data_IF_611031865190
#
_entry.id   IF_611031865190
#
_cell.length_a   1.000
_cell.length_b   1.000
_cell.length_c   1.000
_cell.angle_alpha   90.00
_cell.angle_beta   90.00
_cell.angle_gamma   90.00
#
_symmetry.space_group_name_H-M   'P 1'
#
loop_
_entity.id
_entity.type
_entity.pdbx_description
1 polymer ?
#
# COMPACT_ATOMS: atom_id res chain seq x y z
N UNK A 1 16.97 32.90 -2.39
CA UNK A 1 16.84 31.75 -3.15
C UNK A 1 15.39 31.84 -3.96
N UNK A 2 14.76 30.95 -4.61
CA UNK A 2 14.10 30.56 -5.02
C UNK A 2 13.67 29.37 -4.43
N UNK A 3 11.90 29.16 -4.21
CA UNK A 3 11.31 27.67 -3.92
C UNK A 3 12.08 26.61 -4.48
N UNK A 4 12.25 25.56 -4.01
CA UNK A 4 13.18 24.40 -4.98
C UNK A 4 12.03 23.04 -4.57
N UNK A 5 10.80 23.02 -4.31
CA UNK A 5 9.74 22.32 -4.09
C UNK A 5 9.00 21.68 -5.51
N UNK A 6 9.54 20.60 -5.73
CA UNK A 6 8.72 19.88 -7.05
C UNK A 6 7.27 19.97 -7.16
N UNK A 7 6.49 20.45 -6.26
CA UNK A 7 5.69 20.00 -6.28
C UNK A 7 4.35 18.74 -6.40
N UNK A 8 5.66 17.66 -6.19
CA UNK A 8 4.87 16.07 -6.52
C UNK A 8 5.17 15.74 -5.05
N UNK A 9 4.24 14.45 -4.96
CA UNK A 9 3.73 14.08 -3.65
C UNK A 9 3.43 12.54 -4.17
N UNK A 10 4.44 11.62 -3.47
CA UNK A 10 3.96 9.98 -3.63
C UNK A 10 3.17 9.82 -2.06
N UNK A 11 2.23 8.62 -2.21
CA UNK A 11 1.69 8.93 -0.99
C UNK A 11 2.13 7.07 -0.75
N UNK A 12 2.80 6.79 0.45
CA UNK A 12 3.07 5.29 0.48
C UNK A 12 2.64 5.09 1.69
N UNK A 13 2.16 3.03 1.76
CA UNK A 13 1.74 2.57 2.72
C UNK A 13 3.00 2.29 3.51
N UNK A 14 2.56 2.22 5.02
CA UNK A 14 3.30 2.66 6.55
C UNK A 14 4.75 1.66 5.63
N UNK A 15 4.13 0.31 6.13
CA UNK A 15 5.27 -0.52 5.68
C UNK A 15 6.82 -0.08 4.80
N UNK A 16 6.36 0.52 3.75
CA UNK A 16 7.72 1.39 2.64
C UNK A 16 8.73 1.97 3.64
N UNK A 17 8.13 2.84 4.69
CA UNK A 17 8.93 3.55 5.68
C UNK A 17 9.33 2.63 6.61
N UNK A 18 8.63 2.15 7.24
CA UNK A 18 8.82 0.75 8.44
C UNK A 18 8.44 0.29 8.37
N UNK A 19 9.56 -1.52 8.10
CA UNK A 19 9.73 -2.69 8.00
C UNK A 19 9.38 -2.98 8.96
N UNK A 20 9.15 -2.56 9.85
CA UNK A 20 8.96 -2.85 11.59
C UNK A 20 7.51 -3.38 11.56
N UNK A 21 6.47 -2.48 10.85
CA UNK A 21 4.95 -3.01 10.71
C UNK A 21 4.61 -4.24 10.12
N UNK A 22 5.38 -4.69 9.11
CA UNK A 22 5.34 -5.99 8.59
C UNK A 22 4.64 -6.88 9.85
N UNK A 23 3.96 -8.77 9.23
CA UNK A 23 4.60 -9.39 9.95
C UNK A 23 5.55 -9.87 10.30
N UNK A 24 5.69 -10.62 11.37
CA UNK A 24 7.58 -11.59 11.48
C UNK A 24 8.01 -11.97 10.36
N UNK A 25 8.93 -12.15 10.46
CA UNK A 25 9.73 -12.73 9.39
C UNK A 25 9.78 -11.97 7.61
N UNK A 26 8.84 -11.30 7.29
CA UNK A 26 8.30 -10.56 6.03
C UNK A 26 9.62 -9.50 5.33
N UNK A 27 10.01 -8.90 6.81
CA UNK A 27 10.92 -8.40 6.12
C UNK A 27 12.02 -8.41 5.48
N UNK A 28 12.69 -7.86 4.52
CA UNK A 28 13.82 -8.10 3.78
C UNK A 28 15.00 -7.12 3.94
N UNK A 29 14.50 -5.82 4.52
CA UNK A 29 15.27 -4.64 4.99
C UNK A 29 14.94 -4.47 6.70
N UNK A 30 16.26 -3.98 6.86
CA UNK A 30 16.14 -3.44 8.72
C UNK A 30 15.31 -2.47 8.87
N UNK A 31 15.17 -1.64 7.89
CA UNK A 31 14.35 -0.49 8.14
C UNK A 31 13.13 0.08 7.41
N UNK A 32 13.22 0.08 5.91
CA UNK A 32 12.85 0.93 5.11
C UNK A 32 13.30 -0.21 3.73
N UNK A 33 12.16 -0.20 2.83
CA UNK A 33 12.04 -0.35 1.48
C UNK A 33 12.83 0.33 0.74
N UNK A 34 14.06 0.02 0.82
CA UNK A 34 15.78 0.87 0.46
C UNK A 34 15.11 1.19 -1.02
N UNK A 35 15.54 0.80 -1.93
CA UNK A 35 15.20 0.43 -3.32
C UNK A 35 14.16 1.59 -3.75
N UNK A 36 13.06 1.32 -3.02
CA UNK A 36 11.88 2.35 -3.02
C UNK A 36 12.09 3.43 -2.50
N UNK A 37 12.49 3.95 -1.77
CA UNK A 37 12.75 5.22 -1.05
C UNK A 37 14.27 5.65 -1.62
N UNK A 38 15.30 5.31 -2.09
CA UNK A 38 16.58 5.83 -2.71
C UNK A 38 15.99 6.63 -4.41
N UNK A 39 14.42 5.75 -4.59
CA UNK A 39 14.05 5.78 -6.07
C UNK A 39 14.04 7.33 -5.65
N UNK A 40 12.35 7.52 -4.61
CA UNK A 40 11.74 8.47 -4.29
C UNK A 40 12.28 9.74 -4.30
N UNK A 41 13.76 9.79 -3.11
CA UNK A 41 14.99 10.59 -2.74
C UNK A 41 15.40 10.97 -4.47
N UNK A 42 15.75 10.51 -4.99
CA UNK A 42 16.46 10.42 -6.37
C UNK A 42 15.47 11.24 -7.55
N UNK A 43 14.12 10.76 -7.07
CA UNK A 43 13.19 11.96 -8.05
C UNK A 43 12.27 13.32 -7.42
N UNK A 44 13.12 13.77 -6.23
CA UNK A 44 12.59 14.47 -5.84
C UNK A 44 11.34 15.20 -5.30
N UNK A 45 10.51 14.14 -4.77
CA UNK A 45 9.45 13.69 -4.84
C UNK A 45 9.44 13.95 -3.13
N UNK A 46 8.09 14.59 -2.57
CA UNK A 46 7.61 14.64 -1.37
C UNK A 46 7.07 13.09 -1.08
N UNK A 47 7.38 12.61 0.16
CA UNK A 47 6.81 11.48 0.62
C UNK A 47 5.46 11.48 1.63
N UNK A 48 4.59 11.21 1.56
CA UNK A 48 3.47 11.41 2.17
C UNK A 48 2.70 9.70 2.68
N UNK A 49 3.17 9.72 3.96
CA UNK A 49 2.68 8.16 4.52
C UNK A 49 1.65 8.16 4.97
N UNK A 50 0.92 6.89 4.58
CA UNK A 50 -0.43 6.75 4.86
C UNK A 50 -0.22 5.66 6.47
N UNK A 51 -1.37 6.08 7.70
CA UNK A 51 -1.19 4.55 8.85
C UNK A 51 -1.54 3.15 8.17
N UNK A 52 -0.79 2.37 8.80
CA UNK A 52 -1.24 1.23 8.34
C UNK A 52 -2.79 0.49 8.56
N UNK A 53 -3.39 0.43 8.03
CA UNK A 53 -4.60 0.37 8.00
C UNK A 53 -5.08 -1.01 9.12
N UNK A 54 -3.93 -2.36 9.05
CA UNK A 54 -4.41 -3.24 10.17
C UNK A 54 -3.76 -2.80 11.17
N UNK A 55 -2.81 -1.91 11.58
CA UNK A 55 -2.15 -1.52 13.06
C UNK A 55 -3.61 -0.88 13.70
N UNK A 56 -4.12 0.10 12.63
CA UNK A 56 -4.92 0.90 13.17
C UNK A 56 -6.62 -0.13 13.50
N UNK A 57 -7.06 -1.08 13.12
CA UNK A 57 -7.62 -2.06 12.95
C UNK A 57 -7.45 -2.83 14.81
N UNK A 58 -6.33 -3.27 14.68
CA UNK A 58 -5.94 -4.40 15.59
C UNK A 58 -4.60 -4.66 16.01
N UNK A 59 -3.36 -3.38 16.01
CA UNK A 59 -2.19 -3.45 16.71
C UNK A 59 -1.03 -3.57 16.25
N UNK A 60 -0.07 -3.69 16.83
CA UNK A 60 1.32 -4.31 16.15
C UNK A 60 1.52 -5.81 16.13
N UNK A 61 0.42 -6.30 17.14
CA UNK A 61 0.40 -7.72 17.64
C UNK A 61 -0.30 -8.79 16.91
N UNK A 62 -1.12 -8.02 15.64
CA UNK A 62 -1.73 -8.98 15.20
C UNK A 62 -1.73 -9.59 14.43
N UNK A 63 -2.41 -10.58 14.30
CA UNK A 63 -2.67 -11.83 13.59
C UNK A 63 -2.85 -11.59 11.77
N UNK A 64 -1.78 -12.01 11.29
CA UNK A 64 -2.33 -11.77 9.57
C UNK A 64 -3.56 -12.94 9.26
N UNK A 65 -4.23 -12.16 8.04
CA UNK A 65 -5.67 -12.85 7.72
C UNK A 65 -5.51 -12.26 6.37
N UNK A 66 -6.23 -13.05 5.44
CA UNK A 66 -6.66 -12.35 4.10
C UNK A 66 -7.25 -11.78 4.12
N UNK A 67 -8.06 -11.63 2.81
CA UNK A 67 -8.53 -9.96 2.70
C UNK A 67 -10.38 -10.04 2.81
N UNK A 68 -10.46 -11.48 2.66
CA UNK A 68 -12.22 -11.45 3.15
C UNK A 68 -11.95 -11.02 4.34
N UNK A 69 -11.10 -11.62 5.26
CA UNK A 69 -11.66 -11.19 7.04
C UNK A 69 -11.66 -9.39 7.52
N UNK A 70 -11.51 -8.54 5.90
CA UNK A 70 -11.50 -7.14 6.52
C UNK A 70 -12.79 -7.20 5.20
N UNK A 71 -13.28 -7.75 4.41
CA UNK A 71 -14.27 -6.95 3.85
C UNK A 71 -15.48 -6.88 5.24
N UNK A 72 -15.88 -7.13 5.98
CA UNK A 72 -17.13 -7.33 6.70
C UNK A 72 -17.44 -5.69 7.01
N UNK A 73 -18.74 -5.09 6.45
CA UNK A 73 -19.33 -3.99 6.60
C UNK A 73 -18.52 -2.83 7.48
N UNK A 74 -18.59 -3.11 8.40
CA UNK A 74 -18.18 -2.41 10.25
C UNK A 74 -16.78 -2.22 9.83
N UNK A 75 -15.77 -3.19 9.28
CA UNK A 75 -14.27 -3.48 9.03
C UNK A 75 -14.22 -1.60 7.93
N UNK A 76 -15.20 -2.25 6.64
CA UNK A 76 -14.94 -1.27 5.61
C UNK A 76 -15.30 0.21 6.22
N UNK A 77 -16.18 0.53 7.06
CA UNK A 77 -16.75 1.93 7.51
C UNK A 77 -15.15 2.59 8.28
N UNK A 78 -14.80 1.15 8.82
CA UNK A 78 -13.61 2.61 9.49
C UNK A 78 -12.58 2.40 8.59
N UNK A 79 -11.94 1.66 7.72
CA UNK A 79 -11.18 1.96 6.49
C UNK A 79 -12.16 3.39 5.56
N UNK A 80 -13.18 3.03 5.45
CA UNK A 80 -13.64 4.48 4.55
C UNK A 80 -13.30 5.83 5.29
N UNK A 81 -13.59 5.98 6.44
CA UNK A 81 -13.09 6.95 7.49
C UNK A 81 -11.80 7.33 7.53
N UNK A 82 -11.10 6.13 7.52
CA UNK A 82 -9.76 6.26 7.44
C UNK A 82 -9.14 7.28 6.36
N UNK A 83 -10.09 6.82 4.93
CA UNK A 83 -9.61 7.39 3.80
C UNK A 83 -10.07 8.73 3.76
N UNK A 84 -11.15 9.12 4.16
CA UNK A 84 -11.94 10.30 3.92
C UNK A 84 -10.39 11.24 5.21
N UNK A 85 -10.03 10.74 5.88
CA UNK A 85 -8.91 11.95 6.82
C UNK A 85 -7.88 12.02 5.92
N UNK A 86 -7.28 11.15 5.48
CA UNK A 86 -5.99 11.17 4.57
C UNK A 86 -6.17 11.64 3.24
N UNK A 87 -7.71 11.89 2.68
CA UNK A 87 -8.10 13.09 1.69
C UNK A 87 -8.28 14.25 1.88
N UNK A 88 -9.20 14.76 3.31
CA UNK A 88 -8.98 15.38 3.27
C UNK A 88 -7.37 16.43 3.42
N UNK A 89 -6.52 15.66 4.34
CA UNK A 89 -4.82 16.26 4.08
C UNK A 89 -4.36 16.29 2.58
N UNK A 90 -4.98 15.45 1.69
CA UNK A 90 -4.49 15.75 0.45
C UNK A 90 -4.93 16.54 -0.35
N UNK A 91 -5.84 16.82 -0.30
CA UNK A 91 -7.13 18.07 -0.88
C UNK A 91 -5.94 19.61 -0.64
N UNK A 92 -5.55 19.23 0.64
CA UNK A 92 -5.08 21.30 1.00
C UNK A 92 -3.48 21.04 -0.04
N UNK A 93 -2.77 19.83 -0.18
CA UNK A 93 -1.87 19.89 -0.54
C UNK A 93 -2.51 20.13 -2.30
N UNK A 94 -3.17 19.51 -2.88
CA UNK A 94 -3.66 19.96 -4.50
C UNK A 94 -4.33 21.36 -4.15
N UNK A 95 -5.57 21.60 -3.42
CA UNK A 95 -5.36 23.40 -3.66
C UNK A 95 -4.06 24.15 -3.62
N UNK A 96 -3.07 23.63 -3.00
CA UNK A 96 -1.75 24.65 -3.06
C UNK A 96 -1.16 24.22 -4.39
N UNK A 97 -1.89 23.61 -5.49
CA UNK A 97 -0.85 23.55 -6.42
C UNK A 97 -0.08 22.18 -7.24
N UNK A 98 0.21 21.12 -5.69
CA UNK A 98 0.45 19.78 -5.51
C UNK A 98 -0.03 19.00 -6.32
N UNK A 99 0.52 18.05 -6.96
CA UNK A 99 -0.06 16.70 -7.67
C UNK A 99 0.63 15.50 -7.24
N UNK A 100 -0.65 14.82 -6.44
CA UNK A 100 -0.18 13.35 -6.51
C UNK A 100 0.18 12.51 -7.28
N UNK A 101 1.60 12.47 -7.68
CA UNK A 101 1.97 11.72 -8.67
C UNK A 101 1.49 9.87 -8.63
N UNK A 102 1.40 9.77 -7.31
CA UNK A 102 1.72 8.35 -7.48
C UNK A 102 0.56 7.60 -5.45
N UNK A 103 0.68 6.85 -5.68
CA UNK A 103 0.11 5.53 -4.37
C UNK A 103 1.11 4.42 -4.55
N UNK A 104 1.89 3.93 -3.75
CA UNK A 104 2.68 3.45 -3.23
C UNK A 104 2.01 2.36 -2.17
N UNK A 105 1.40 1.17 -2.86
CA UNK A 105 1.24 -0.11 -1.88
C UNK A 105 1.92 -0.94 -2.04
N UNK A 106 1.81 -2.23 -0.85
CA UNK A 106 2.05 -3.11 -0.49
C UNK A 106 2.00 -4.74 -1.27
N UNK A 107 2.13 -5.41 -2.32
CA UNK A 107 1.65 -6.56 -3.16
C UNK A 107 1.46 -7.75 -2.22
N UNK A 108 0.10 -8.54 -2.35
CA UNK A 108 -0.35 -9.36 -1.43
C UNK A 108 -0.69 -9.18 -0.11
N UNK A 109 -0.78 -7.99 0.56
CA UNK A 109 -1.52 -7.20 1.10
C UNK A 109 -2.91 -7.35 1.40
N UNK A 110 -3.95 -7.65 2.60
CA UNK A 110 -5.80 -7.76 1.94
C UNK A 110 -5.75 -6.47 2.31
N UNK A 111 -5.08 -5.61 2.94
CA UNK A 111 -5.61 -4.27 2.79
C UNK A 111 -5.21 -3.03 2.12
N UNK A 112 -3.39 -2.97 2.01
CA UNK A 112 -2.69 -2.41 1.29
C UNK A 112 -2.11 -2.98 -0.29
N UNK A 113 -2.84 -4.26 -0.48
CA UNK A 113 -2.22 -5.17 -1.95
C UNK A 113 -2.95 -3.84 -3.48
N UNK A 114 -2.23 -3.41 -4.15
CA UNK A 114 -3.04 -2.46 -5.55
C UNK A 114 -3.05 -3.46 -6.58
N UNK A 115 -2.42 -4.42 -6.85
CA UNK A 115 -3.24 -5.24 -8.32
C UNK A 115 -3.24 -6.73 -7.57
N UNK A 116 -2.35 -7.43 -6.69
CA UNK A 116 -3.07 -8.79 -6.21
C UNK A 116 -3.00 -8.54 -4.70
N UNK A 117 -3.94 -9.20 -3.96
CA UNK A 117 -3.75 -9.68 -2.38
C UNK A 117 -3.84 -10.93 -2.05
N UNK A 118 -3.79 -11.58 -0.86
CA UNK A 118 -3.94 -12.92 -0.35
C UNK A 118 -5.46 -13.39 0.17
N UNK A 119 -5.71 -14.23 -0.70
CA UNK A 119 -7.53 -15.20 -0.49
C UNK A 119 -7.11 -16.15 0.10
N UNK A 120 -8.06 -16.30 0.72
CA UNK A 120 -8.64 -17.88 1.26
C UNK A 120 -8.36 -18.99 -0.25
N UNK A 121 -7.54 -19.91 -0.21
CA UNK A 121 -7.93 -21.13 -1.33
C UNK A 121 -9.36 -21.48 -1.19
N UNK A 122 -10.08 -21.74 -2.44
CA UNK A 122 -11.56 -21.92 -2.66
C UNK A 122 -11.95 -23.58 -1.78
N UNK A 123 -10.56 -24.07 -2.09
CA UNK A 123 -10.69 -25.90 -2.68
C UNK A 123 -10.13 -26.89 -1.06
N UNK A 124 -9.97 -25.54 -0.32
CA UNK A 124 -9.61 -26.51 1.18
C UNK A 124 -10.52 -27.34 2.15
N UNK A 125 -10.37 -28.42 2.21
CA UNK A 125 -10.76 -29.57 3.11
C UNK A 125 -10.24 -28.54 4.47
N UNK A 126 -11.31 -28.97 5.70
CA UNK A 126 -11.40 -29.09 6.77
C UNK A 126 -10.71 -27.24 7.28
N UNK A 127 -10.27 -27.26 7.72
CA UNK A 127 -9.91 -25.32 9.27
C UNK A 127 -9.37 -24.93 7.88
N UNK A 128 -9.13 -23.84 7.70
CA UNK A 128 -8.18 -23.38 6.58
C UNK A 128 -6.86 -22.41 7.29
N UNK A 129 -5.74 -22.56 7.30
CA UNK A 129 -4.59 -22.26 8.20
C UNK A 129 -3.70 -20.88 7.09
N UNK A 130 -3.44 -19.67 8.28
CA UNK A 130 -2.44 -18.97 7.22
C UNK A 130 -1.34 -19.35 7.87
N UNK A 131 0.13 -19.47 6.93
CA UNK A 131 -0.21 -18.71 5.42
C UNK A 131 -0.44 -19.75 4.34
N UNK A 132 -0.79 -20.96 4.78
CA UNK A 132 -0.53 -22.51 4.29
C UNK A 132 -1.28 -22.11 3.03
N UNK A 133 -2.69 -21.97 3.66
CA UNK A 133 -3.84 -21.86 2.96
C UNK A 133 -4.26 -21.02 2.11
N UNK A 134 -3.39 -19.91 1.82
CA UNK A 134 -3.35 -18.31 1.09
C UNK A 134 -2.98 -18.66 -0.25
N UNK A 135 -3.84 -17.83 -1.32
CA UNK A 135 -3.37 -18.03 -2.84
C UNK A 135 -3.19 -16.52 -2.83
N UNK A 136 -2.27 -16.13 -4.10
CA UNK A 136 -2.49 -14.66 -4.39
C UNK A 136 -3.60 -14.78 -5.19
N UNK A 137 -4.20 -13.54 -5.51
CA UNK A 137 -5.37 -13.22 -6.57
C UNK A 137 -5.21 -11.94 -7.10
N UNK A 138 -5.70 -11.78 -8.37
CA UNK A 138 -6.17 -10.54 -8.89
C UNK A 138 -7.04 -9.49 -7.71
N UNK A 139 -6.66 -8.32 -7.56
CA UNK A 139 -7.79 -7.59 -7.12
C UNK A 139 -6.48 -6.48 -6.00
N UNK A 140 -7.44 -5.49 -5.38
CA UNK A 140 -7.38 -4.45 -4.51
C UNK A 140 -7.32 -4.38 -3.29
N UNK A 141 -6.18 -4.73 -2.37
CA UNK A 141 -6.67 -4.04 -0.70
C UNK A 141 -8.16 -3.42 -0.53
N UNK A 142 -8.57 -3.75 0.01
CA UNK A 142 -9.57 -3.70 1.35
C UNK A 142 -9.79 -2.10 1.74
N UNK A 143 -8.41 -2.03 2.10
CA UNK A 143 -8.36 -0.37 2.47
C UNK A 143 -7.61 0.85 1.17
N UNK A 144 -7.73 0.04 0.33
CA UNK A 144 -6.83 1.00 -1.03
C UNK A 144 -7.96 0.76 -2.12
N UNK A 145 -9.30 0.34 -1.85
CA UNK A 145 -9.99 0.39 -2.21
C UNK A 145 -10.92 1.85 -1.72
N UNK A 146 -11.75 1.75 -0.22
CA UNK A 146 -12.23 2.90 0.06
C UNK A 146 -11.00 4.18 -0.63
N UNK A 147 -9.55 4.19 -0.30
CA UNK A 147 -9.01 5.41 -0.31
C UNK A 147 -9.21 5.54 -2.04
N UNK A 148 -8.81 4.52 -2.97
CA UNK A 148 -9.33 4.98 -4.58
C UNK A 148 -10.90 5.76 -4.82
N UNK A 149 -11.72 4.79 -3.62
CA UNK A 149 -13.17 5.84 -3.88
C UNK A 149 -13.23 7.17 -3.53
N UNK A 150 -12.78 7.25 -2.06
CA UNK A 150 -12.63 8.58 -1.46
C UNK A 150 -11.29 9.95 -2.50
N UNK A 151 -9.92 9.22 -3.19
CA UNK A 151 -9.69 10.50 -3.84
C UNK A 151 -10.22 10.93 -5.71
N UNK A 152 -11.15 9.57 -5.67
CA UNK A 152 -12.59 9.86 -7.50
C UNK A 152 -13.03 11.00 -6.86
N UNK A 153 -13.71 11.10 -5.65
CA UNK A 153 -15.01 11.87 -5.02
C UNK A 153 -14.23 13.53 -4.97
N UNK A 154 -12.74 13.30 -5.13
CA UNK A 154 -12.26 14.59 -5.04
C UNK A 154 -11.72 15.33 -6.44
N UNK A 155 -11.40 14.22 -7.59
CA UNK A 155 -11.41 13.98 -8.92
C UNK A 155 -9.85 14.22 -8.84
N UNK A 156 -9.02 13.20 -8.00
CA UNK A 156 -7.57 13.03 -7.69
C UNK A 156 -7.66 11.82 -8.51
N UNK A 157 -6.45 11.35 -9.21
CA UNK A 157 -6.42 9.98 -10.06
C UNK A 157 -4.74 9.82 -10.17
N UNK A 158 -4.05 9.28 -9.22
CA UNK A 158 -2.95 9.08 -9.46
C UNK A 158 -2.26 7.70 -9.83
N UNK A 159 -1.50 7.23 -10.11
CA UNK A 159 -0.93 6.09 -10.44
C UNK A 159 -0.70 5.52 -8.96
N UNK A 160 -1.33 3.49 -9.68
CA UNK A 160 -1.23 2.76 -8.31
C UNK A 160 -0.22 1.80 -8.76
N UNK A 161 1.09 1.36 -7.18
CA UNK A 161 1.89 0.81 -7.86
C UNK A 161 2.22 -0.51 -6.83
N UNK A 162 2.27 -1.35 -6.69
CA UNK A 162 2.39 -2.12 -5.39
C UNK A 162 3.73 -2.62 -5.68
N UNK A 163 4.54 -2.61 -4.25
CA UNK A 163 5.35 -3.16 -4.19
C UNK A 163 5.49 -4.61 -3.83
N UNK A 164 6.12 -5.55 -5.13
CA UNK A 164 6.56 -6.83 -4.31
C UNK A 164 6.95 -7.39 -2.73
N UNK A 165 6.05 -7.89 -1.93
CA UNK A 165 6.69 -8.25 -0.86
C UNK A 165 7.48 -9.57 -1.05
N UNK A 166 8.17 -9.99 0.03
CA UNK A 166 8.87 -11.36 0.59
C UNK A 166 8.26 -12.47 -0.54
N UNK A 167 7.58 -12.92 -0.45
CA UNK A 167 7.03 -14.19 -0.97
C UNK A 167 6.81 -14.12 -2.85
N UNK A 168 6.60 -12.57 -2.95
CA UNK A 168 6.22 -12.37 -4.22
C UNK A 168 7.60 -12.57 -5.07
N UNK A 169 8.63 -11.65 -4.60
CA UNK A 169 10.06 -11.42 -5.25
C UNK A 169 10.59 -13.08 -5.00
N UNK A 170 10.21 -13.97 -4.20
CA UNK A 170 11.10 -15.20 -4.11
C UNK A 170 10.38 -16.20 -5.27
N UNK A 171 8.82 -15.79 -5.83
CA UNK A 171 8.77 -16.57 -6.73
C UNK A 171 9.22 -15.53 -8.32
N UNK A 172 9.19 -14.16 -7.88
CA UNK A 172 9.75 -13.81 -9.55
C UNK A 172 10.67 -12.96 -8.87
N UNK A 173 11.53 -13.24 -9.57
CA UNK A 173 13.53 -12.59 -9.10
C UNK A 173 13.38 -11.02 -9.65
N UNK A 174 12.74 -10.64 -10.89
CA UNK A 174 12.67 -9.71 -11.55
C UNK A 174 11.44 -8.51 -11.04
N UNK A 175 10.62 -8.76 -10.41
CA UNK A 175 9.69 -8.33 -9.94
C UNK A 175 9.75 -6.73 -9.21
N UNK A 176 10.74 -6.69 -8.21
CA UNK A 176 11.05 -5.32 -7.78
C UNK A 176 11.75 -4.58 -8.76
N UNK A 177 12.53 -4.82 -10.28
CA UNK A 177 12.99 -3.91 -11.12
C UNK A 177 12.54 -3.72 -11.67
N UNK A 178 11.66 -4.73 -12.24
CA UNK A 178 9.92 -4.10 -12.90
C UNK A 178 9.36 -2.95 -12.51
N UNK A 179 9.26 -3.26 -11.03
CA UNK A 179 8.33 -1.99 -10.19
C UNK A 179 9.21 -0.98 -9.98
N UNK A 180 10.43 -0.82 -9.99
CA UNK A 180 10.90 0.44 -9.55
C UNK A 180 11.17 0.93 -11.33
N UNK A 181 11.28 0.01 -12.37
CA UNK A 181 11.16 1.11 -13.62
C UNK A 181 9.64 1.56 -14.08
N UNK A 182 8.79 0.98 -13.39
CA UNK A 182 7.09 1.28 -13.78
C UNK A 182 7.38 3.04 -12.91
N UNK A 183 8.01 3.16 -11.49
CA UNK A 183 7.99 3.98 -10.59
C UNK A 183 8.57 5.48 -11.32
N UNK A 184 9.81 5.29 -11.98
CA UNK A 184 10.74 5.59 -12.54
C UNK A 184 10.34 6.21 -13.81
N UNK A 185 9.52 5.69 -14.49
CA UNK A 185 8.70 6.25 -15.94
C UNK A 185 7.65 6.80 -15.48
N UNK A 186 6.70 6.97 -14.11
CA UNK A 186 6.05 7.70 -13.72
C UNK A 186 6.19 9.56 -12.94
N UNK A 187 7.48 9.01 -12.55
CA UNK A 187 8.08 10.22 -11.51
C UNK A 187 9.11 11.03 -12.38
#
# INVERSE_FOLDING_TARGET
MSDKRSGKIVVVSHCILNVHSLEDNLAMYPGVEQEVIELLIKKGVGIFQIPCPEIELSGIFRKALPKESYEHPKIREIYHNLAEEITRTLNWYIKKGYKISAIIGAEGSPTCGIDLVGKWKENVKGKKEFPRDIEFVSGMGVFMEELKSALSRINVYPDWIGIPGKSIRSLKSKALEETLDKINSIL
#
